data_IF_488986044146
#
_entry.id   IF_488986044146
#
_cell.length_a   1.000
_cell.length_b   1.000
_cell.length_c   1.000
_cell.angle_alpha   90.00
_cell.angle_beta   90.00
_cell.angle_gamma   90.00
#
_symmetry.space_group_name_H-M   'P 1'
#
loop_
_entity.id
_entity.type
_entity.pdbx_description
1 polymer ?
#
# COMPACT_ATOMS: atom_id res chain seq x y z
N UNK A 1 14.49 0.76 4.23
CA UNK A 1 14.66 0.53 3.23
C UNK A 1 12.77 1.05 2.37
N UNK A 2 13.56 0.91 0.28
CA UNK A 2 12.25 1.55 0.10
C UNK A 2 11.64 0.65 -0.46
N UNK A 3 10.30 0.24 -0.88
CA UNK A 3 9.24 -0.48 -1.63
C UNK A 3 8.56 0.17 -2.28
N UNK A 4 8.01 -0.39 -3.51
CA UNK A 4 7.05 0.09 -4.64
C UNK A 4 5.45 0.14 -3.98
N UNK A 5 4.94 1.01 -4.24
CA UNK A 5 3.54 0.97 -3.74
C UNK A 5 3.01 1.79 -5.18
N UNK A 6 1.44 1.02 -5.28
CA UNK A 6 0.60 1.63 -6.22
C UNK A 6 -0.50 2.45 -5.72
N UNK A 7 -0.71 3.29 -5.77
CA UNK A 7 -2.00 4.40 -5.24
C UNK A 7 -2.87 4.57 -6.51
N UNK A 8 -4.23 3.62 -6.83
CA UNK A 8 -5.04 3.41 -6.80
C UNK A 8 -6.39 4.66 -6.83
N UNK A 9 -6.62 5.44 -7.77
CA UNK A 9 -7.69 6.22 -7.50
C UNK A 9 -9.10 5.74 -7.85
N UNK A 10 -9.82 5.24 -7.25
CA UNK A 10 -11.48 4.55 -7.26
C UNK A 10 -12.10 5.73 -7.30
N UNK A 11 -12.90 5.86 -8.22
CA UNK A 11 -14.39 6.93 -8.21
C UNK A 11 -15.23 6.05 -7.47
N UNK A 12 -15.44 5.94 -6.12
CA UNK A 12 -16.11 5.78 -4.84
C UNK A 12 -17.37 4.49 -5.19
N UNK A 13 -16.97 3.77 -5.94
CA UNK A 13 -17.85 2.33 -6.14
C UNK A 13 -16.96 0.90 -6.05
N UNK A 14 -17.66 0.00 -5.18
CA UNK A 14 -17.35 -1.44 -5.11
C UNK A 14 -17.10 -1.74 -6.33
N UNK A 15 -17.89 -1.56 -7.52
CA UNK A 15 -17.13 -2.08 -8.61
C UNK A 15 -15.66 -1.72 -9.52
N UNK A 16 -15.40 -0.65 -8.65
CA UNK A 16 -13.93 -0.25 -9.25
C UNK A 16 -12.99 -0.55 -8.49
N UNK A 17 -13.30 -0.94 -7.48
CA UNK A 17 -12.42 -2.07 -6.36
C UNK A 17 -12.23 -3.32 -7.00
N UNK A 18 -13.60 -3.66 -7.55
CA UNK A 18 -13.50 -5.02 -7.57
C UNK A 18 -12.78 -5.41 -8.95
N UNK A 19 -12.80 -4.60 -9.95
CA UNK A 19 -12.51 -4.56 -11.16
C UNK A 19 -10.95 -4.84 -10.85
N UNK A 20 -10.01 -3.94 -10.06
CA UNK A 20 -9.27 -3.49 -9.78
C UNK A 20 -8.37 -5.06 -9.48
N UNK A 21 -9.22 -5.76 -8.17
CA UNK A 21 -8.61 -6.82 -7.87
C UNK A 21 -8.68 -8.00 -8.71
N UNK A 22 -9.82 -7.94 -9.66
CA UNK A 22 -10.07 -9.03 -10.65
C UNK A 22 -8.45 -8.72 -11.81
N UNK A 23 -8.31 -7.67 -12.05
CA UNK A 23 -7.61 -7.45 -13.23
C UNK A 23 -6.12 -8.17 -12.55
N UNK A 24 -5.91 -7.87 -10.88
CA UNK A 24 -4.55 -8.47 -10.61
C UNK A 24 -4.36 -10.12 -10.48
N UNK A 25 -5.88 -10.61 -10.35
CA UNK A 25 -6.12 -11.99 -10.08
C UNK A 25 -5.79 -12.54 -11.54
N UNK A 26 -6.49 -11.81 -12.46
CA UNK A 26 -6.00 -13.12 -13.65
C UNK A 26 -4.52 -12.49 -13.86
N UNK A 27 -3.91 -11.94 -13.78
CA UNK A 27 -2.34 -11.61 -13.80
C UNK A 27 -1.56 -12.53 -13.21
N UNK A 28 -2.19 -12.79 -12.35
CA UNK A 28 -1.48 -13.96 -11.44
C UNK A 28 -0.51 -13.16 -10.34
N UNK A 29 -1.05 -11.19 -10.22
CA UNK A 29 -0.16 -11.06 -8.88
C UNK A 29 -0.96 -10.85 -7.68
N UNK A 30 -0.33 -11.06 -6.66
CA UNK A 30 -0.31 -11.75 -5.24
C UNK A 30 -0.29 -10.10 -4.41
N UNK A 31 -1.43 -9.83 -3.19
CA UNK A 31 -1.65 -8.36 -2.37
C UNK A 31 -0.73 -9.27 -1.66
N UNK A 32 0.03 -8.18 -0.72
CA UNK A 32 0.60 -8.10 0.25
C UNK A 32 -0.24 -7.21 1.42
N UNK A 33 -0.13 -5.95 0.97
CA UNK A 33 -0.83 -5.40 2.19
C UNK A 33 -1.65 -4.23 0.99
N UNK A 34 -2.74 -4.00 1.58
CA UNK A 34 -3.91 -2.76 0.97
C UNK A 34 -4.18 -2.14 2.09
N UNK A 35 -4.70 -0.85 1.72
CA UNK A 35 -5.42 0.27 2.64
C UNK A 35 -5.92 1.33 1.83
N UNK A 36 -7.40 1.48 2.13
CA UNK A 36 -8.00 2.24 1.47
C UNK A 36 -8.25 3.83 2.40
N UNK A 37 -8.39 4.86 1.67
CA UNK A 37 -8.52 6.01 2.34
C UNK A 37 -9.52 6.55 0.93
N UNK A 38 -10.56 7.09 2.10
CA UNK A 38 -11.53 7.98 1.33
C UNK A 38 -11.56 9.00 1.83
N UNK A 39 -12.22 10.07 0.67
CA UNK A 39 -12.23 11.64 0.31
C UNK A 39 -13.31 11.47 0.19
N UNK A 40 -14.03 13.08 0.50
CA UNK A 40 -15.98 12.95 -0.19
C UNK A 40 -16.26 13.37 -1.93
N UNK A 41 -14.76 13.05 -2.52
CA UNK A 41 -14.89 12.51 -3.86
C UNK A 41 -14.76 11.40 -4.79
N UNK A 42 -13.46 10.89 -4.04
CA UNK A 42 -13.11 9.57 -4.35
C UNK A 42 -12.18 9.02 -3.61
N UNK A 43 -12.03 7.68 -3.47
CA UNK A 43 -11.06 6.45 -2.46
C UNK A 43 -9.43 7.25 -3.22
N UNK A 44 -8.93 6.66 -2.55
CA UNK A 44 -7.78 5.65 -3.00
C UNK A 44 -7.57 4.53 -1.93
N UNK A 45 -6.57 3.46 -3.07
CA UNK A 45 -6.79 2.06 -2.82
C UNK A 45 -5.03 2.55 -2.84
N UNK A 46 -4.61 2.06 -1.92
CA UNK A 46 -2.69 1.50 -1.82
C UNK A 46 -2.40 0.24 -2.06
N UNK A 47 -1.83 -0.22 -2.45
CA UNK A 47 -1.33 -1.81 -2.79
C UNK A 47 -0.21 -1.68 -2.80
N UNK A 48 0.18 -2.80 -1.98
CA UNK A 48 1.75 -3.51 -2.03
C UNK A 48 1.42 -4.65 -2.37
N UNK A 49 2.12 -5.43 -3.18
CA UNK A 49 2.06 -6.37 -4.33
C UNK A 49 3.30 -7.19 -4.93
N UNK A 50 3.01 -8.94 -4.91
CA UNK A 50 4.16 -8.92 -6.11
C UNK A 50 5.06 -8.72 -6.52
N UNK A 51 4.56 -7.82 -7.82
CA UNK A 51 5.05 -7.37 -9.00
C UNK A 51 4.25 -5.87 -9.40
N UNK A 52 5.15 -4.95 -8.75
CA UNK A 52 4.30 -3.85 -8.74
C UNK A 52 4.45 -2.98 -10.26
N UNK A 53 5.26 -3.26 -10.76
CA UNK A 53 5.45 -2.71 -12.02
C UNK A 53 4.83 -3.36 -13.32
N UNK A 54 4.68 -4.74 -12.81
CA UNK A 54 3.76 -5.27 -13.90
C UNK A 54 2.02 -4.95 -13.38
N UNK A 55 1.84 -4.88 -12.19
CA UNK A 55 0.41 -4.43 -12.06
C UNK A 55 -0.01 -2.84 -12.35
N UNK A 56 1.23 -2.14 -12.17
CA UNK A 56 1.05 -0.50 -12.92
C UNK A 56 0.28 -0.60 -14.43
N UNK A 57 1.50 -1.80 -15.14
CA UNK A 57 0.91 -1.79 -16.60
C UNK A 57 -0.32 -2.17 -17.08
N UNK A 58 -0.41 -3.23 -16.20
CA UNK A 58 -2.00 -4.07 -16.39
C UNK A 58 -2.61 -3.33 -15.55
N UNK A 59 -3.03 -2.08 -15.19
CA UNK A 59 -4.20 -1.61 -14.53
C UNK A 59 -3.82 -0.33 -15.60
N UNK A 60 -3.19 0.04 -15.50
CA UNK A 60 -3.11 1.38 -16.49
C UNK A 60 -3.96 1.14 -18.16
N UNK A 61 -3.10 -0.06 -18.94
CA UNK A 61 -3.70 -0.20 -20.02
C UNK A 61 -5.27 -0.49 -19.89
N UNK A 62 -5.60 -0.94 -18.79
CA UNK A 62 -7.26 -0.84 -18.45
C UNK A 62 -7.83 0.26 -18.33
N UNK A 63 -7.55 1.53 -18.40
CA UNK A 63 -8.01 3.01 -18.13
C UNK A 63 -7.98 3.56 -16.91
N UNK A 64 -7.32 2.44 -15.85
CA UNK A 64 -7.50 2.97 -14.34
C UNK A 64 -6.00 3.79 -14.02
N UNK A 65 -6.65 4.67 -13.40
CA UNK A 65 -5.54 5.94 -13.24
C UNK A 65 -5.13 5.65 -11.80
N UNK A 66 -3.75 4.93 -12.33
CA UNK A 66 -2.96 4.29 -11.07
C UNK A 66 -1.71 4.96 -11.03
N UNK A 67 -0.75 5.26 -10.03
CA UNK A 67 0.75 5.95 -9.59
C UNK A 67 1.49 4.78 -8.89
N UNK A 68 2.47 4.97 -9.19
CA UNK A 68 3.48 3.44 -8.72
C UNK A 68 4.72 4.70 -8.03
N UNK A 69 4.79 4.99 -6.57
CA UNK A 69 5.78 5.49 -5.62
C UNK A 69 6.40 4.51 -4.89
N UNK A 70 7.44 5.39 -4.14
CA UNK A 70 8.45 4.23 -3.46
C UNK A 70 7.49 4.89 -2.07
N UNK A 71 7.47 3.87 -1.01
CA UNK A 71 7.20 4.27 0.25
C UNK A 71 8.19 3.42 1.03
N UNK A 72 8.51 4.32 2.61
CA UNK A 72 9.61 3.26 3.51
C UNK A 72 8.99 2.59 4.24
N UNK A 73 9.73 1.19 4.03
CA UNK A 73 9.08 0.08 4.75
C UNK A 73 10.28 0.02 5.98
N UNK A 74 9.59 -0.15 7.11
CA UNK A 74 10.46 -0.64 8.20
C UNK A 74 9.82 -2.12 8.62
N UNK A 75 10.82 -2.82 9.00
CA UNK A 75 10.22 -4.34 9.68
C UNK A 75 10.87 -4.79 11.19
N UNK A 76 9.85 -5.12 11.86
CA UNK A 76 9.57 -4.60 13.42
C UNK A 76 9.36 -5.84 14.00
N UNK A 77 9.86 -5.86 15.12
CA UNK A 77 9.54 -7.60 15.71
C UNK A 77 8.24 -7.26 16.69
N UNK A 78 7.05 -8.38 16.28
CA UNK A 78 5.70 -7.98 16.75
C UNK A 78 5.79 -7.97 18.06
N UNK A 79 6.49 -6.89 18.91
CA UNK A 79 6.14 -6.47 20.34
C UNK A 79 5.32 -5.41 21.11
N UNK A 80 4.77 -5.17 21.67
CA UNK A 80 4.13 -4.00 22.30
C UNK A 80 5.25 -3.07 22.12
N UNK A 81 5.04 -1.19 21.85
CA UNK A 81 5.41 -0.33 21.32
C UNK A 81 6.64 -0.57 20.92
N UNK A 82 7.36 -1.21 19.81
CA UNK A 82 7.96 -1.47 18.56
C UNK A 82 7.25 -0.57 17.79
N UNK A 83 6.10 0.10 17.12
CA UNK A 83 5.97 0.80 16.43
C UNK A 83 6.01 2.23 16.85
N UNK A 84 5.99 2.70 18.03
CA UNK A 84 5.76 3.64 18.81
C UNK A 84 6.93 4.50 19.00
N UNK A 85 7.98 3.04 18.96
CA UNK A 85 9.66 3.72 19.20
C UNK A 85 10.27 4.12 17.62
N UNK A 86 9.79 3.49 17.20
CA UNK A 86 10.10 3.57 15.44
C UNK A 86 9.55 4.91 14.85
N UNK A 87 8.41 5.48 15.28
CA UNK A 87 7.71 6.94 14.92
C UNK A 87 8.07 7.69 16.21
N UNK A 88 8.65 7.40 16.36
CA UNK A 88 9.24 8.41 17.67
C UNK A 88 10.90 8.85 17.14
N UNK A 89 11.31 7.50 16.79
CA UNK A 89 12.83 8.39 16.03
C UNK A 89 12.12 9.23 14.98
N UNK A 90 11.43 9.10 13.67
CA UNK A 90 11.14 9.84 12.72
C UNK A 90 10.31 11.62 13.79
N UNK A 91 10.27 11.40 14.07
CA UNK A 91 9.30 12.76 15.21
C UNK A 91 10.70 13.28 15.14
N UNK A 92 11.64 12.72 16.01
CA UNK A 92 12.79 13.36 16.28
C UNK A 92 13.51 13.84 15.64
N UNK A 93 13.66 13.50 14.60
CA UNK A 93 13.80 13.89 12.87
C UNK A 93 13.48 15.06 12.24
N UNK A 94 11.93 15.36 12.80
CA UNK A 94 11.31 16.23 12.21
C UNK A 94 10.40 15.82 11.28
N UNK A 95 10.33 14.35 10.75
CA UNK A 95 9.55 13.72 9.60
C UNK A 95 8.02 13.81 10.08
N UNK A 96 7.47 14.82 9.26
CA UNK A 96 6.18 14.40 9.38
C UNK A 96 5.57 13.18 8.32
N UNK A 97 4.53 12.63 9.12
CA UNK A 97 3.69 11.26 8.62
C UNK A 97 2.44 11.58 7.77
N UNK A 98 2.63 11.22 6.61
CA UNK A 98 1.39 11.81 5.94
C UNK A 98 0.39 10.40 5.88
N UNK A 99 1.15 9.57 6.09
CA UNK A 99 0.20 8.25 5.92
C UNK A 99 1.06 6.85 5.91
N UNK A 100 0.27 5.69 7.37
CA UNK A 100 1.09 4.91 7.67
C UNK A 100 -0.08 3.34 7.60
N UNK A 101 0.42 2.49 7.59
CA UNK A 101 -0.31 1.08 7.30
C UNK A 101 0.64 0.06 7.57
N UNK A 102 0.58 -1.48 8.54
CA UNK A 102 1.25 -1.97 8.63
C UNK A 102 1.11 -3.53 8.42
N UNK A 103 1.39 -4.29 8.29
CA UNK A 103 0.86 -5.81 7.89
C UNK A 103 1.53 -6.94 8.47
N UNK A 104 1.70 -7.89 8.75
CA UNK A 104 2.43 -9.19 9.30
C UNK A 104 3.23 -10.04 8.25
N UNK A 105 4.05 -10.37 8.51
CA UNK A 105 5.20 -11.41 7.83
C UNK A 105 5.66 -12.36 8.67
N UNK A 106 6.17 -13.53 7.98
CA UNK A 106 6.64 -14.51 8.30
C UNK A 106 7.17 -14.08 9.53
N UNK A 107 7.34 -15.77 10.81
CA UNK A 107 8.07 -15.29 12.15
C UNK A 107 7.64 -13.97 12.80
N UNK A 108 6.13 -13.58 12.78
CA UNK A 108 5.58 -12.80 13.77
C UNK A 108 6.80 -11.01 13.43
N UNK A 109 6.84 -10.62 12.42
CA UNK A 109 7.15 -9.41 12.09
C UNK A 109 6.15 -9.26 11.51
N UNK A 110 6.32 -7.58 11.92
CA UNK A 110 5.18 -6.47 11.12
C UNK A 110 5.91 -5.45 10.56
N UNK A 111 5.41 -5.00 9.41
CA UNK A 111 6.22 -3.91 8.03
C UNK A 111 5.41 -2.75 8.56
N UNK A 112 5.96 -1.66 8.21
CA UNK A 112 5.45 -0.28 8.39
C UNK A 112 5.55 0.75 7.33
#
# INVERSE_FOLDING_TARGET
MTISQLSIFIENKAGTLLQVLELLKKAGISLIASNIADTVEYGICRIICSEPARAYDELKKSGIAVALSDVFAIELDNQVGRAADAIAILAKEGISITYLYSFLVKDRKSVV
#
